data_IF_496987517061
#
_entry.id   IF_496987517061
#
_cell.length_a   1.000
_cell.length_b   1.000
_cell.length_c   1.000
_cell.angle_alpha   90.00
_cell.angle_beta   90.00
_cell.angle_gamma   90.00
#
_symmetry.space_group_name_H-M   'P 1'
#
loop_
_entity.id
_entity.type
_entity.pdbx_description
1 polymer ?
#
# COMPACT_ATOMS: atom_id res chain seq x y z
N UNK A 1 24.68 -2.04 -17.92
CA UNK A 1 24.16 -3.08 -17.92
C UNK A 1 23.66 -2.92 -15.99
N UNK A 2 22.50 -3.09 -15.94
CA UNK A 2 22.25 -3.21 -14.67
C UNK A 2 22.03 -4.54 -14.29
N UNK A 3 22.79 -5.39 -13.65
CA UNK A 3 23.29 -6.42 -13.19
C UNK A 3 21.68 -7.35 -12.70
N UNK A 4 21.05 -7.46 -13.36
CA UNK A 4 19.58 -7.97 -12.96
C UNK A 4 19.80 -9.33 -12.83
N UNK A 5 19.90 -9.69 -11.12
CA UNK A 5 20.13 -11.17 -10.47
C UNK A 5 19.14 -12.02 -10.79
N UNK A 6 18.95 -13.12 -11.45
CA UNK A 6 17.74 -14.26 -11.22
C UNK A 6 16.85 -14.22 -10.14
N UNK A 7 18.06 -14.03 -8.43
CA UNK A 7 17.75 -14.11 -7.54
C UNK A 7 16.52 -13.42 -6.69
N UNK A 8 16.01 -12.20 -7.23
CA UNK A 8 15.20 -11.63 -6.50
C UNK A 8 13.81 -12.08 -7.44
N UNK A 9 13.61 -12.30 -8.31
CA UNK A 9 12.13 -12.67 -8.99
C UNK A 9 12.19 -14.21 -7.98
N UNK A 10 12.96 -14.98 -8.11
CA UNK A 10 12.85 -16.34 -7.18
C UNK A 10 12.64 -16.22 -5.90
N UNK A 11 12.92 -15.43 -5.22
CA UNK A 11 12.67 -14.81 -3.41
C UNK A 11 11.53 -14.12 -3.63
N UNK A 12 11.03 -13.23 -4.68
CA UNK A 12 9.33 -12.55 -4.70
C UNK A 12 8.67 -13.97 -4.68
N UNK A 13 8.66 -14.77 -5.83
CA UNK A 13 7.79 -15.84 -5.78
C UNK A 13 7.67 -16.66 -4.20
N UNK A 14 8.67 -16.65 -3.83
CA UNK A 14 8.80 -17.70 -2.38
C UNK A 14 7.59 -16.54 -1.19
N UNK A 15 7.89 -15.62 -1.31
CA UNK A 15 6.88 -14.78 -0.43
C UNK A 15 5.47 -14.12 -1.29
N UNK A 16 5.51 -14.94 -2.07
CA UNK A 16 3.82 -14.66 -2.86
C UNK A 16 3.93 -13.26 -2.92
N UNK A 17 4.66 -12.64 -3.37
CA UNK A 17 4.94 -10.76 -3.67
C UNK A 17 5.23 -10.33 -4.97
N UNK A 18 3.94 -9.88 -5.69
CA UNK A 18 4.39 -9.40 -7.02
C UNK A 18 5.81 -8.50 -7.24
N UNK A 19 6.70 -8.88 -8.02
CA UNK A 19 7.98 -8.40 -8.83
C UNK A 19 7.74 -7.62 -9.37
N UNK A 20 8.55 -6.18 -9.97
CA UNK A 20 8.96 -5.17 -11.05
C UNK A 20 10.00 -5.00 -11.22
N UNK A 21 10.46 -4.95 -12.27
CA UNK A 21 11.62 -4.28 -12.63
C UNK A 21 11.60 -3.09 -12.90
N UNK A 22 11.80 -1.82 -12.09
CA UNK A 22 12.32 -0.37 -12.29
C UNK A 22 13.32 0.40 -12.88
N UNK A 23 13.51 1.38 -13.58
CA UNK A 23 14.34 2.34 -13.34
C UNK A 23 14.18 3.88 -12.93
N UNK A 24 14.19 4.38 -11.63
CA UNK A 24 14.00 5.32 -11.05
C UNK A 24 15.14 6.84 -11.93
N UNK A 25 16.04 6.22 -12.37
CA UNK A 25 16.45 7.41 -13.40
C UNK A 25 16.05 6.85 -14.68
N UNK A 26 15.87 6.49 -15.10
CA UNK A 26 15.59 6.51 -17.05
C UNK A 26 13.92 6.48 -16.54
N UNK A 27 12.93 6.25 -15.68
CA UNK A 27 11.32 6.72 -15.36
C UNK A 27 11.21 5.14 -15.80
N UNK A 28 11.61 4.23 -16.53
CA UNK A 28 11.56 2.98 -16.71
C UNK A 28 9.97 2.05 -15.54
N UNK A 29 8.72 1.89 -16.21
CA UNK A 29 8.02 0.64 -15.21
C UNK A 29 7.16 1.53 -13.89
N UNK A 30 8.08 2.98 -13.11
CA UNK A 30 7.80 3.44 -12.12
C UNK A 30 6.35 4.03 -11.79
N UNK A 31 5.69 4.38 -12.98
CA UNK A 31 3.95 4.37 -12.83
C UNK A 31 3.75 2.82 -12.67
N UNK A 32 3.77 1.73 -13.42
CA UNK A 32 3.54 0.77 -13.31
C UNK A 32 3.42 -0.15 -11.60
N UNK A 33 4.77 0.20 -10.83
CA UNK A 33 5.00 -0.09 -9.42
C UNK A 33 3.92 0.83 -8.44
N UNK A 34 3.67 1.93 -8.98
CA UNK A 34 3.21 2.90 -8.11
C UNK A 34 1.78 2.56 -8.13
N UNK A 35 1.29 2.24 -9.29
CA UNK A 35 0.05 2.03 -9.17
C UNK A 35 -0.44 0.20 -9.20
N UNK A 36 0.39 -0.50 -8.97
CA UNK A 36 0.61 -1.77 -8.49
C UNK A 36 0.62 -2.09 -6.99
N UNK A 37 1.47 -1.35 -6.21
CA UNK A 37 1.58 -0.93 -4.94
C UNK A 37 -0.14 -0.34 -4.65
N UNK A 38 -0.84 0.51 -5.42
CA UNK A 38 -1.79 1.21 -4.99
C UNK A 38 -3.29 0.50 -4.84
N UNK A 39 -2.75 -0.53 -6.12
CA UNK A 39 -3.67 -1.67 -5.97
C UNK A 39 -4.19 -2.89 -4.37
N UNK A 40 -2.75 -3.00 -4.49
CA UNK A 40 -1.92 -4.11 -3.34
C UNK A 40 -2.75 -3.23 -2.05
N UNK A 41 -2.41 -2.32 -1.45
CA UNK A 41 -3.32 -1.76 -0.63
C UNK A 41 -4.87 -1.64 -0.90
N UNK A 42 -5.26 -1.26 -1.77
CA UNK A 42 -6.75 -1.24 -1.94
C UNK A 42 -7.01 -3.07 -1.59
N UNK A 43 -6.93 -3.93 -2.57
CA UNK A 43 -7.25 -5.33 -1.92
C UNK A 43 -7.05 -5.53 -0.79
N UNK A 44 -5.85 -5.46 -0.45
CA UNK A 44 -5.89 -5.42 1.84
C UNK A 44 -6.67 -4.59 2.20
N UNK A 45 -7.01 -3.11 2.20
CA UNK A 45 -7.56 -2.61 3.14
C UNK A 45 -9.78 -3.13 2.38
N UNK A 46 -9.88 -4.21 2.11
CA UNK A 46 -10.72 -4.49 1.33
C UNK A 46 -11.77 -3.43 0.57
N UNK A 47 -13.00 -3.57 0.38
CA UNK A 47 -13.87 -2.08 0.39
C UNK A 47 -13.66 -1.47 1.45
N UNK A 48 -13.63 -0.07 1.51
CA UNK A 48 -13.46 0.99 1.81
C UNK A 48 -14.81 0.77 2.65
N UNK A 49 -15.15 1.00 4.29
CA UNK A 49 -16.40 0.91 4.53
C UNK A 49 -17.35 1.77 4.36
N UNK A 50 -18.11 1.78 3.30
CA UNK A 50 -19.18 2.61 2.67
C UNK A 50 -19.43 3.84 3.38
N UNK A 51 -18.82 4.99 3.27
CA UNK A 51 -19.23 6.46 3.58
C UNK A 51 -20.22 6.26 4.37
N UNK A 52 -20.69 5.30 5.12
CA UNK A 52 -22.37 5.69 5.78
C UNK A 52 -21.86 6.62 6.84
N UNK A 53 -22.81 8.08 6.74
CA UNK A 53 -22.20 8.77 7.63
C UNK A 53 -22.36 8.94 9.19
N UNK A 54 -22.58 7.95 9.10
CA UNK A 54 -22.91 7.65 11.07
C UNK A 54 -21.94 7.15 11.50
N UNK A 55 -20.91 6.52 10.87
CA UNK A 55 -19.68 5.76 11.73
C UNK A 55 -18.16 6.48 12.04
N UNK A 56 -18.84 7.90 12.71
CA UNK A 56 -17.83 8.46 13.39
C UNK A 56 -17.46 7.71 14.62
N UNK A 57 -16.72 7.17 15.15
CA UNK A 57 -15.97 7.22 16.89
C UNK A 57 -16.47 8.60 17.07
N UNK A 58 -17.50 8.90 18.02
CA UNK A 58 -17.67 10.10 18.76
C UNK A 58 -17.15 9.86 19.80
N UNK A 59 -16.05 10.14 20.39
CA UNK A 59 -15.02 10.37 21.80
C UNK A 59 -15.68 11.29 22.62
N UNK A 60 -16.59 11.31 23.20
CA UNK A 60 -17.49 11.99 24.01
C UNK A 60 -16.38 12.20 25.24
N UNK A 61 -15.70 13.59 25.24
CA UNK A 61 -14.43 13.74 25.90
C UNK A 61 -15.64 14.85 27.24
N UNK A 62 -16.05 14.04 28.23
CA UNK A 62 -16.48 14.80 29.18
C UNK A 62 -14.76 15.86 29.77
N UNK A 63 -15.26 17.07 29.55
CA UNK A 63 -14.49 18.31 30.33
C UNK A 63 -14.93 17.87 31.83
N UNK A 64 -14.27 17.36 32.47
CA UNK A 64 -14.48 17.10 34.34
C UNK A 64 -14.11 18.40 34.56
N UNK A 65 -15.06 18.89 35.73
CA UNK A 65 -14.85 20.77 36.14
C UNK A 65 -13.15 21.11 36.31
N UNK A 66 -12.12 21.43 36.74
CA UNK A 66 -11.02 21.56 36.94
C UNK A 66 -11.68 22.29 38.74
N UNK A 67 -11.26 22.15 39.76
CA UNK A 67 -11.35 22.09 41.14
C UNK A 67 -10.25 23.45 41.46
#
# INVERSE_FOLDING_TARGET
MAFFLPFDGEYAKQLEVPFLETSAKDGTNVEQALMTMATEIKNRMGPAPSDSPDSKPSVKINASNPV
#
